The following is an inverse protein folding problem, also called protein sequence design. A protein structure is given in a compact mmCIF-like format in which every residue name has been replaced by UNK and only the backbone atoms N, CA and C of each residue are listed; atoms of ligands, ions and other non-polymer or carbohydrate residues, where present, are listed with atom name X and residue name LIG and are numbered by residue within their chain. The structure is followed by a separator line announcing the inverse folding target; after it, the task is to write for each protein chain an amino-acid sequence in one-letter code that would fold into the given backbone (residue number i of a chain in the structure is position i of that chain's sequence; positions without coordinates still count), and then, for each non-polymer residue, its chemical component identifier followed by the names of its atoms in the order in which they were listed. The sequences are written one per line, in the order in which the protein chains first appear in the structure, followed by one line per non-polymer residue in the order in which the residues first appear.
data_IF_390642603596
#
_entry.id   IF_390642603596
#
_cell.length_a   1.000
_cell.length_b   1.000
_cell.length_c   1.000
_cell.angle_alpha   90.00
_cell.angle_beta   90.00
_cell.angle_gamma   90.00
#
_symmetry.space_group_name_H-M   'P 1'
#
loop_
_entity.id
_entity.type
_entity.pdbx_description
1 polymer ?
#
# COMPACT_ATOMS: atom_id res chain seq x y z
N UNK A 1 -33.94 -21.88 -63.62
CA UNK A 1 -32.40 -22.29 -63.14
C UNK A 1 -32.37 -21.30 -61.82
N UNK A 2 -32.50 -21.53 -60.67
CA UNK A 2 -31.76 -20.73 -59.64
C UNK A 2 -30.95 -20.27 -58.90
N UNK A 3 -30.59 -19.20 -58.79
CA UNK A 3 -29.83 -18.74 -58.07
C UNK A 3 -29.82 -18.80 -56.76
N UNK A 4 -28.72 -19.07 -56.58
CA UNK A 4 -28.52 -19.79 -55.06
C UNK A 4 -27.49 -18.60 -53.98
N UNK A 5 -28.05 -18.06 -53.15
CA UNK A 5 -27.56 -16.83 -52.31
C UNK A 5 -27.38 -17.26 -51.13
N UNK A 6 -25.53 -17.70 -50.90
CA UNK A 6 -24.99 -17.51 -49.75
C UNK A 6 -25.43 -16.69 -48.68
N UNK A 7 -25.72 -16.95 -47.62
CA UNK A 7 -26.20 -16.57 -46.10
C UNK A 7 -24.49 -16.14 -45.00
N UNK A 8 -23.72 -15.30 -45.10
CA UNK A 8 -22.78 -15.81 -44.26
C UNK A 8 -23.33 -15.03 -42.81
N UNK A 9 -23.21 -16.12 -41.86
CA UNK A 9 -23.86 -15.75 -40.53
C UNK A 9 -21.76 -15.11 -39.30
N UNK A 10 -22.10 -14.21 -40.01
CA UNK A 10 -21.01 -13.38 -38.84
C UNK A 10 -21.22 -14.03 -37.30
N UNK A 11 -20.60 -15.05 -36.50
CA UNK A 11 -20.41 -15.24 -35.53
C UNK A 11 -19.36 -14.57 -34.90
N UNK A 12 -20.65 -13.47 -33.91
CA UNK A 12 -19.82 -12.91 -32.86
C UNK A 12 -19.67 -13.39 -31.17
N UNK A 13 -18.02 -13.79 -30.97
CA UNK A 13 -17.50 -14.45 -30.40
C UNK A 13 -17.14 -13.51 -29.14
N UNK A 14 -18.93 -14.03 -28.05
CA UNK A 14 -18.20 -13.22 -26.63
C UNK A 14 -17.55 -13.53 -26.13
N UNK A 15 -15.92 -13.26 -26.24
CA UNK A 15 -15.05 -13.36 -25.18
C UNK A 15 -14.32 -12.85 -23.54
N UNK A 16 -14.71 -13.67 -22.97
CA UNK A 16 -14.70 -13.52 -21.37
C UNK A 16 -14.26 -12.07 -21.11
N UNK A 17 -14.89 -11.36 -20.36
CA UNK A 17 -14.18 -9.96 -20.26
C UNK A 17 -13.93 -10.20 -19.15
N UNK A 18 -12.31 -10.69 -18.91
CA UNK A 18 -11.64 -10.76 -18.04
C UNK A 18 -11.82 -9.33 -16.96
N UNK A 19 -11.80 -9.55 -15.90
CA UNK A 19 -12.26 -8.10 -14.80
C UNK A 19 -10.69 -7.77 -14.84
N UNK A 20 -10.75 -6.22 -15.31
CA UNK A 20 -9.47 -5.58 -15.32
C UNK A 20 -9.21 -5.20 -13.89
N UNK A 21 -8.84 -5.83 -13.51
CA UNK A 21 -7.24 -5.56 -12.39
C UNK A 21 -6.84 -4.44 -12.46
N UNK A 22 -7.38 -3.40 -12.02
CA UNK A 22 -6.44 -1.75 -12.08
C UNK A 22 -5.57 -2.06 -11.49
N UNK A 23 -4.09 -2.10 -11.29
CA UNK A 23 -2.65 -2.11 -10.80
C UNK A 23 -3.23 -1.34 -9.22
N UNK A 24 -3.61 -2.74 -8.67
CA UNK A 24 -4.23 -2.16 -7.48
C UNK A 24 -3.03 -2.91 -6.25
N UNK A 25 -2.30 -2.27 -5.83
CA UNK A 25 -1.13 -2.71 -5.09
C UNK A 25 -2.01 -2.65 -2.96
N UNK A 26 -1.31 -3.46 -2.32
CA UNK A 26 -1.17 -3.09 -1.62
C UNK A 26 0.21 -2.51 -0.75
N UNK A 27 -0.56 -1.44 0.06
CA UNK A 27 0.00 -0.20 0.85
C UNK A 27 -0.26 -0.23 2.29
N UNK A 28 0.39 0.60 3.08
CA UNK A 28 -0.06 1.45 4.10
C UNK A 28 -0.22 2.68 4.22
N UNK A 29 -1.52 2.85 5.05
CA UNK A 29 -1.75 4.32 5.08
C UNK A 29 -1.70 5.02 6.51
N UNK A 30 -2.28 5.87 6.53
CA UNK A 30 -2.22 6.92 7.27
C UNK A 30 -3.37 8.37 7.38
N UNK A 31 -4.09 8.21 7.84
CA UNK A 31 -4.91 9.05 7.68
C UNK A 31 -5.43 10.46 8.95
N UNK A 32 -4.75 11.52 8.44
CA UNK A 32 -4.61 12.60 9.60
C UNK A 32 -6.07 13.53 9.10
N UNK A 33 -6.69 14.00 10.54
CA UNK A 33 -7.56 14.91 10.07
C UNK A 33 -6.94 16.30 10.55
N UNK A 34 -8.18 17.24 9.67
CA UNK A 34 -7.65 18.82 10.14
C UNK A 34 -7.11 19.51 11.67
N UNK A 35 -8.40 18.58 12.80
CA UNK A 35 -8.51 18.16 13.67
C UNK A 35 -7.33 17.60 13.96
N UNK A 36 -6.07 18.02 15.04
CA UNK A 36 -5.35 17.45 14.89
C UNK A 36 -5.25 17.04 16.69
N UNK A 37 -6.37 17.16 17.06
CA UNK A 37 -6.46 16.37 18.43
C UNK A 37 -6.94 14.90 18.22
N UNK A 38 -7.56 14.53 16.77
CA UNK A 38 -8.12 13.43 16.18
C UNK A 38 -7.36 12.56 16.43
N UNK A 39 -6.87 11.36 17.07
CA UNK A 39 -6.22 10.78 16.69
C UNK A 39 -5.59 9.59 15.06
N UNK A 40 -4.17 9.90 14.43
CA UNK A 40 -4.02 9.37 13.50
C UNK A 40 -4.59 7.76 13.02
N UNK A 41 -5.72 7.62 12.56
CA UNK A 41 -5.65 5.98 11.99
C UNK A 41 -5.20 5.82 10.40
N UNK A 42 -4.66 4.19 11.28
CA UNK A 42 -3.42 3.69 10.39
C UNK A 42 -3.76 2.14 9.98
N UNK A 43 -3.16 1.95 8.97
CA UNK A 43 -3.52 0.29 8.75
C UNK A 43 -2.87 -0.13 6.95
N UNK A 44 -3.02 -1.33 7.02
CA UNK A 44 -3.19 -1.65 5.78
C UNK A 44 -3.86 -1.32 4.39
N UNK A 45 -3.89 -0.49 3.75
CA UNK A 45 -4.76 -0.53 2.28
C UNK A 45 -4.19 -1.03 1.06
N UNK A 46 -5.47 -0.74 -0.01
CA UNK A 46 -5.33 -1.27 -1.22
C UNK A 46 -5.34 0.22 -1.76
N UNK A 47 -4.11 0.28 -2.73
CA UNK A 47 -3.93 1.71 -3.66
C UNK A 47 -4.08 1.22 -5.11
N UNK A 48 -4.93 1.96 -6.11
CA UNK A 48 -4.92 1.83 -6.83
C UNK A 48 -4.63 3.35 -7.74
N UNK A 49 -4.06 3.42 -9.13
CA UNK A 49 -3.90 4.22 -9.86
C UNK A 49 -4.31 4.24 -11.28
N UNK A 50 -5.01 4.56 -12.16
CA UNK A 50 -5.10 4.61 -13.82
C UNK A 50 -5.36 5.69 -14.36
N UNK A 51 -4.66 6.56 -15.33
CA UNK A 51 -5.00 7.65 -16.28
C UNK A 51 -4.68 9.32 -14.76
N UNK A 52 -4.00 8.92 -14.00
CA UNK A 52 -3.58 9.51 -13.34
C UNK A 52 -4.77 9.34 -11.84
N UNK A 53 -5.51 9.10 -12.21
CA UNK A 53 -6.82 8.73 -11.37
C UNK A 53 -6.48 7.81 -9.63
N UNK A 54 -6.80 8.19 -8.81
CA UNK A 54 -6.25 7.61 -7.86
C UNK A 54 -7.00 7.05 -6.71
N UNK A 55 -7.62 5.62 -6.30
CA UNK A 55 -8.83 5.39 -5.44
C UNK A 55 -8.00 4.31 -4.46
N UNK A 56 -8.10 4.85 -2.79
CA UNK A 56 -7.83 4.09 -1.80
C UNK A 56 -8.38 3.36 -1.22
N UNK A 57 -8.89 2.26 -0.83
CA UNK A 57 -9.36 1.88 -0.06
C UNK A 57 -8.61 1.36 1.59
N UNK A 58 -9.16 1.88 2.63
CA UNK A 58 -8.30 1.03 3.96
C UNK A 58 -9.13 0.98 4.94
N UNK A 59 -9.32 -0.48 5.17
CA UNK A 59 -10.09 -0.94 6.05
C UNK A 59 -11.65 -1.49 4.88
N UNK A 60 -12.73 -1.40 6.03
CA UNK A 60 -13.90 -1.79 5.29
C UNK A 60 -14.67 -0.39 5.80
N UNK A 61 -13.90 0.75 6.41
CA UNK A 61 -14.13 1.76 6.68
C UNK A 61 -14.12 3.02 5.95
N UNK A 62 -13.18 3.35 5.12
CA UNK A 62 -12.49 4.30 4.31
C UNK A 62 -12.40 4.12 3.00
N UNK A 63 -12.88 4.75 1.85
CA UNK A 63 -12.82 4.80 0.63
C UNK A 63 -12.35 5.99 0.33
N UNK A 64 -11.37 6.18 -0.22
CA UNK A 64 -10.80 7.64 -1.12
C UNK A 64 -10.94 7.86 -2.54
N UNK A 65 -10.99 8.91 -2.89
CA UNK A 65 -11.09 9.02 -4.62
C UNK A 65 -10.09 10.40 -4.70
N UNK A 66 -9.27 10.38 -5.58
CA UNK A 66 -8.68 11.77 -5.90
C UNK A 66 -8.32 11.80 -7.49
N UNK A 67 -9.41 12.43 -8.38
CA UNK A 67 -9.44 12.33 -9.77
C UNK A 67 -8.59 13.31 -10.05
N UNK A 68 -7.94 13.09 -11.27
CA UNK A 68 -6.58 13.75 -11.70
C UNK A 68 -6.83 15.29 -11.97
N UNK A 69 -8.27 15.59 -12.80
CA UNK A 69 -8.14 16.74 -12.85
C UNK A 69 -9.35 17.93 -12.16
N UNK A 70 -8.82 17.04 -10.47
CA UNK A 70 -9.09 17.62 -9.55
C UNK A 70 -8.09 18.30 -8.69
N UNK A 71 -6.71 17.33 -9.27
CA UNK A 71 -5.19 17.78 -8.53
C UNK A 71 -5.16 19.45 -8.81
N UNK A 72 -4.86 20.16 -7.69
CA UNK A 72 -4.24 21.88 -7.64
C UNK A 72 -6.07 22.34 -7.10
N UNK A 73 -7.24 21.55 -7.52
CA UNK A 73 -8.15 22.82 -7.02
C UNK A 73 -8.83 21.72 -5.37
N UNK A 74 -9.33 20.53 -5.71
CA UNK A 74 -10.02 19.84 -4.52
C UNK A 74 -8.82 19.03 -3.75
N UNK A 75 -7.81 19.50 -3.87
CA UNK A 75 -6.61 18.43 -3.20
C UNK A 75 -5.03 19.12 -3.86
N UNK A 76 -4.57 18.50 -2.97
CA UNK A 76 -2.85 18.73 -3.17
C UNK A 76 -2.54 17.33 -3.27
N UNK A 77 -1.60 17.02 -4.46
CA UNK A 77 -0.58 16.23 -4.43
C UNK A 77 0.89 15.81 -4.36
N UNK A 78 1.22 15.17 -3.58
CA UNK A 78 2.77 15.15 -3.48
C UNK A 78 3.53 13.54 -3.96
N UNK A 79 4.95 13.57 -3.93
CA UNK A 79 4.74 12.01 -4.00
C UNK A 79 6.78 11.98 -3.78
N UNK A 80 7.20 10.88 -2.94
CA UNK A 80 8.33 10.74 -2.08
C UNK A 80 8.69 9.19 -2.74
N UNK A 81 9.60 8.72 -2.20
CA UNK A 81 10.60 7.49 -2.41
C UNK A 81 9.39 6.67 -1.47
N UNK A 82 9.24 7.41 -0.17
CA UNK A 82 8.61 6.05 0.77
C UNK A 82 7.06 6.22 0.05
N UNK A 83 6.11 6.74 -0.59
CA UNK A 83 5.13 7.07 -0.63
C UNK A 83 4.28 8.16 -1.50
N UNK A 84 3.26 8.18 -1.34
CA UNK A 84 2.30 9.31 -1.71
C UNK A 84 1.34 10.14 -0.81
N UNK A 85 1.04 11.36 -0.65
CA UNK A 85 0.74 12.28 0.00
C UNK A 85 -0.64 13.17 -0.87
N UNK A 86 -1.68 12.52 -0.19
CA UNK A 86 -2.99 13.91 -0.79
C UNK A 86 -3.53 14.62 0.83
N UNK A 87 -3.41 15.89 0.60
CA UNK A 87 -3.64 16.65 1.04
C UNK A 87 -5.30 17.42 0.90
N UNK A 88 -6.39 17.42 1.43
CA UNK A 88 -7.28 18.05 1.59
C UNK A 88 -7.66 18.91 2.13
N UNK A 89 -7.23 20.51 1.97
CA UNK A 89 -7.35 21.73 2.62
C UNK A 89 -8.63 21.76 3.91
N UNK A 90 -8.52 21.85 5.07
CA UNK A 90 -9.28 22.18 5.90
C UNK A 90 -10.10 20.75 6.09
N UNK A 91 -9.74 19.51 6.12
CA UNK A 91 -10.96 18.47 6.02
C UNK A 91 -9.48 17.32 6.34
N UNK A 92 -8.55 16.65 5.32
CA UNK A 92 -7.79 15.66 6.02
C UNK A 92 -6.38 15.51 5.01
N UNK A 93 -5.44 14.98 5.60
CA UNK A 93 -4.10 14.60 5.06
C UNK A 93 -4.48 12.73 5.05
N UNK A 94 -3.98 12.05 3.64
CA UNK A 94 -4.01 10.91 3.49
C UNK A 94 -2.65 10.60 2.87
N UNK A 95 -1.50 9.63 3.38
CA UNK A 95 -0.68 9.12 3.19
C UNK A 95 -0.91 7.61 2.81
N UNK A 96 0.06 7.87 1.79
CA UNK A 96 0.08 6.06 1.35
C UNK A 96 1.74 5.83 1.59
N UNK A 97 1.96 5.10 1.98
CA UNK A 97 2.79 4.21 2.31
C UNK A 97 3.40 3.23 1.18
N UNK A 98 4.48 2.49 0.79
CA UNK A 98 4.83 1.55 -0.15
C UNK A 98 5.47 0.50 0.98
N UNK A 99 5.04 -0.59 0.74
CA UNK A 99 5.19 -1.88 0.95
C UNK A 99 6.63 -2.43 0.48
N UNK A 100 7.98 -2.08 1.01
CA UNK A 100 9.43 -2.95 0.51
C UNK A 100 9.24 -4.22 1.12
N UNK A 101 9.07 -5.33 -0.04
CA UNK A 101 9.29 -6.78 -0.35
C UNK A 101 10.78 -7.24 0.47
N UNK A 102 10.99 -8.04 1.88
CA UNK A 102 12.35 -8.58 2.46
C UNK A 102 12.54 -9.39 2.42
N UNK A 103 13.66 -10.08 1.51
CA UNK A 103 13.88 -11.29 1.84
C UNK A 103 14.61 -12.17 2.46
N UNK A 104 13.70 -12.78 3.33
CA UNK A 104 14.13 -13.26 4.81
C UNK A 104 14.09 -15.15 4.59
N UNK A 105 15.57 -15.46 4.98
CA UNK A 105 16.31 -16.68 4.55
C UNK A 105 15.37 -17.59 5.74
N UNK A 106 14.70 -18.93 4.86
CA UNK A 106 14.07 -19.85 5.27
C UNK A 106 12.57 -19.60 5.70
N UNK A 107 12.18 -18.74 5.49
CA UNK A 107 10.93 -17.67 6.19
C UNK A 107 9.63 -18.53 4.56
N UNK A 108 8.70 -18.97 4.85
CA UNK A 108 7.94 -19.25 3.95
C UNK A 108 6.62 -18.35 3.53
N UNK A 109 6.68 -17.53 4.55
CA UNK A 109 5.58 -16.11 4.22
C UNK A 109 6.19 -14.99 4.28
N UNK A 110 5.70 -14.71 3.21
CA UNK A 110 5.92 -12.92 2.88
C UNK A 110 6.07 -11.98 3.46
N UNK A 111 7.13 -11.25 3.39
CA UNK A 111 7.64 -10.28 4.78
C UNK A 111 7.46 -9.03 3.58
N UNK A 112 7.26 -7.84 4.60
CA UNK A 112 6.99 -7.15 3.54
C UNK A 112 7.01 -5.36 4.55
N UNK A 113 7.78 -4.44 4.45
CA UNK A 113 7.91 -3.15 5.32
C UNK A 113 7.74 -1.76 5.03
N UNK A 114 6.83 -0.99 5.21
CA UNK A 114 6.31 0.40 5.31
C UNK A 114 6.68 1.13 6.24
N UNK A 115 7.77 2.02 5.70
CA UNK A 115 8.26 2.94 6.70
C UNK A 115 7.19 4.28 6.58
N UNK A 116 6.95 4.66 7.70
CA UNK A 116 5.96 5.84 7.90
C UNK A 116 7.08 7.27 8.97
N UNK A 117 7.28 8.53 8.99
CA UNK A 117 7.65 9.48 9.43
C UNK A 117 7.73 9.23 11.11
N UNK A 118 7.01 8.11 11.58
CA UNK A 118 6.97 7.56 13.07
C UNK A 118 7.65 6.37 13.81
N UNK A 119 7.48 5.68 12.63
CA UNK A 119 7.69 4.50 12.72
C UNK A 119 7.84 3.69 11.41
N UNK A 120 7.72 2.50 11.46
CA UNK A 120 7.12 1.33 10.38
C UNK A 120 5.99 0.30 10.88
N UNK A 121 5.49 -0.25 9.54
CA UNK A 121 4.83 -1.01 9.77
C UNK A 121 5.68 -2.34 9.10
N UNK A 122 5.61 -3.28 9.84
CA UNK A 122 6.21 -4.34 9.40
C UNK A 122 5.05 -5.74 9.10
N UNK A 123 5.01 -6.17 8.26
CA UNK A 123 4.59 -7.76 7.97
C UNK A 123 4.87 -8.98 7.35
N UNK A 124 3.99 -9.67 8.24
CA UNK A 124 4.78 -11.08 7.88
C UNK A 124 2.80 -11.94 7.51
N UNK A 125 3.04 -12.36 6.31
CA UNK A 125 2.15 -13.03 5.67
C UNK A 125 0.90 -11.77 6.03
N UNK A 126 -0.35 -12.45 6.26
CA UNK A 126 -1.31 -11.41 6.89
C UNK A 126 -1.21 -10.66 8.25
N UNK A 127 -0.40 -10.85 8.98
CA UNK A 127 -0.40 -10.25 10.13
C UNK A 127 0.35 -9.50 9.88
N UNK A 128 0.37 -7.94 10.46
CA UNK A 128 0.93 -7.08 10.50
C UNK A 128 1.54 -6.41 11.65
N UNK A 129 2.24 -5.49 12.30
CA UNK A 129 2.43 -4.94 13.51
C UNK A 129 2.98 -3.37 13.28
N UNK A 130 1.88 -2.68 13.99
CA UNK A 130 3.63 -0.80 13.81
C UNK A 130 4.20 -1.10 14.70
N UNK A 131 5.50 -0.60 14.53
CA UNK A 131 6.59 -0.45 15.19
C UNK A 131 6.96 1.04 15.08
N UNK A 132 7.32 1.63 16.21
CA UNK A 132 7.75 2.51 16.85
C UNK A 132 9.28 2.91 16.54
N UNK A 133 9.89 4.12 16.02
CA UNK A 133 11.31 4.04 15.99
C UNK A 133 11.61 4.40 17.18
N UNK A 134 13.05 3.23 17.92
CA UNK A 134 13.51 2.95 19.03
C UNK A 134 15.06 3.75 19.01
N UNK A 135 15.62 3.98 19.40
CA UNK A 135 17.10 4.74 20.21
C UNK A 135 17.70 3.59 19.52
N UNK A 136 19.31 3.51 19.10
CA UNK A 136 20.03 2.79 18.55
C UNK A 136 21.55 3.43 18.25
N UNK A 137 22.61 2.50 19.07
CA UNK A 137 23.77 3.14 18.91
C UNK A 137 24.46 3.10 17.59
N UNK A 138 23.73 2.05 16.56
CA UNK A 138 24.10 1.95 14.98
C UNK A 138 22.64 1.36 14.87
N UNK A 139 22.83 1.71 13.15
CA UNK A 139 21.59 1.08 12.10
C UNK A 139 20.25 2.08 12.72
N UNK A 140 18.89 1.49 11.83
CA UNK A 140 17.75 1.66 12.36
C UNK A 140 17.11 0.65 13.00
N UNK A 141 16.16 1.07 14.71
CA UNK A 141 15.60 0.19 15.46
C UNK A 141 14.44 0.86 15.27
N UNK A 142 13.40 -0.40 15.08
CA UNK A 142 12.18 -0.19 15.17
C UNK A 142 11.66 -1.21 15.82
N UNK A 143 10.57 -0.92 17.38
CA UNK A 143 9.70 -1.80 18.42
C UNK A 143 8.31 -1.66 18.18
N UNK A 144 7.93 -2.96 18.81
CA UNK A 144 6.71 -3.08 19.37
C UNK A 144 6.68 -4.28 20.49
N UNK A 145 5.74 -4.20 21.21
CA UNK A 145 5.62 -5.78 22.05
C UNK A 145 5.95 -7.35 21.16
N UNK A 146 7.18 -7.45 21.53
CA UNK A 146 7.76 -9.30 21.04
C UNK A 146 7.88 -8.95 19.81
N UNK A 147 8.37 -7.24 18.99
CA UNK A 147 8.36 -7.05 17.61
C UNK A 147 9.64 -6.60 18.03
N UNK A 148 10.51 -6.84 16.86
CA UNK A 148 12.09 -5.99 16.66
C UNK A 148 12.13 -6.07 14.79
N UNK A 149 12.29 -4.86 14.44
CA UNK A 149 13.03 -4.89 13.40
C UNK A 149 14.57 -3.66 13.84
N UNK A 150 15.44 -4.37 13.07
CA UNK A 150 16.77 -3.62 13.32
C UNK A 150 17.47 -3.52 11.53
N UNK A 151 17.53 -2.85 10.92
CA UNK A 151 18.59 -2.41 9.97
C UNK A 151 19.86 -1.60 9.63
N UNK A 152 21.29 -2.40 9.61
CA UNK A 152 22.44 -2.60 9.59
C UNK A 152 22.81 -2.25 8.44
N UNK A 153 23.54 -1.62 7.67
CA UNK A 153 24.67 -1.94 6.84
C UNK A 153 24.02 -3.17 5.50
N UNK A 154 22.80 -2.55 5.14
CA UNK A 154 22.15 -3.73 3.85
C UNK A 154 21.52 -4.97 4.15
N UNK A 155 21.49 -5.12 5.38
CA UNK A 155 20.95 -6.24 6.63
C UNK A 155 19.76 -6.04 7.24
N UNK A 156 18.68 -6.72 7.30
CA UNK A 156 17.30 -6.25 8.00
C UNK A 156 17.86 -8.04 8.88
N UNK A 157 17.52 -7.53 10.67
CA UNK A 157 17.17 -8.70 11.06
C UNK A 157 16.18 -7.92 11.80
N UNK A 158 14.66 -9.10 11.88
CA UNK A 158 13.57 -8.85 12.02
C UNK A 158 14.24 -9.98 13.41
N UNK A 159 13.08 -9.39 14.69
CA UNK A 159 13.12 -10.70 16.20
C UNK A 159 11.45 -10.47 15.47
N UNK A 160 10.79 -11.82 15.62
CA UNK A 160 8.69 -11.80 15.62
C UNK A 160 8.50 -12.85 16.68
N UNK A 161 8.43 -12.26 17.53
CA UNK A 161 7.54 -13.04 18.51
C UNK A 161 8.26 -14.29 19.21
N UNK A 162 9.87 -14.17 19.45
CA UNK A 162 11.10 -14.78 19.55
C UNK A 162 11.26 -15.77 18.27
N UNK A 163 11.07 -15.83 17.00
CA UNK A 163 11.59 -16.12 15.95
C UNK A 163 12.30 -15.10 15.17
N UNK A 164 13.81 -15.28 15.11
CA UNK A 164 14.65 -14.22 14.18
C UNK A 164 14.76 -14.59 12.93
N UNK A 165 14.57 -13.63 11.92
CA UNK A 165 14.41 -13.73 10.93
C UNK A 165 15.42 -12.69 10.32
N UNK A 166 16.80 -13.33 9.42
CA UNK A 166 17.87 -12.35 8.27
C UNK A 166 17.13 -12.37 7.13
N UNK A 167 16.89 -10.66 6.93
CA UNK A 167 16.49 -10.39 5.98
C UNK A 167 17.60 -9.41 4.61
N UNK A 168 17.54 -9.60 3.57
CA UNK A 168 17.79 -8.41 2.50
C UNK A 168 17.10 -7.43 2.21
#
# INVERSE_FOLDING_TARGET
MPRSRLILLALLGLGPVLPARADSTLAYCQLSRHDHTIAVESGPCQFSQRHGNVNVLMGQRWAFRFPADQQGQSYQRSASAQGLRFNREGDYTLSVFWRKALQCRGSKDAISVAYTPSGADLAVGDQHVALERARSASGARYTARGVELWQHQGSTRIDWFGTVLQCR
#
